data_IF_387698482471
#
_entry.id   IF_387698482471
#
_cell.length_a   1.000
_cell.length_b   1.000
_cell.length_c   1.000
_cell.angle_alpha   90.00
_cell.angle_beta   90.00
_cell.angle_gamma   90.00
#
_symmetry.space_group_name_H-M   'P 1'
#
loop_
_entity.id
_entity.type
_entity.pdbx_description
1 polymer ?
#
# COMPACT_ATOMS: atom_id res chain seq x y z
N UNK A 1 21.56 87.70 -32.07
CA UNK A 1 22.79 86.43 -32.58
C UNK A 1 22.42 85.33 -31.02
N UNK A 2 22.03 84.52 -32.28
CA UNK A 2 22.01 83.01 -31.07
C UNK A 2 22.99 82.04 -31.07
N UNK A 3 23.42 81.65 -29.70
CA UNK A 3 24.20 80.44 -29.48
C UNK A 3 23.80 79.32 -29.41
N UNK A 4 24.76 78.77 -30.31
CA UNK A 4 24.43 77.16 -30.76
C UNK A 4 25.22 76.16 -29.30
N UNK A 5 24.30 75.39 -28.58
CA UNK A 5 24.97 74.39 -27.60
C UNK A 5 25.16 73.25 -28.34
N UNK A 6 26.49 72.83 -28.77
CA UNK A 6 26.99 71.16 -28.82
C UNK A 6 26.06 70.15 -27.48
N UNK A 7 25.35 69.43 -27.84
CA UNK A 7 25.46 68.31 -27.30
C UNK A 7 26.12 67.08 -27.39
N UNK A 8 27.28 66.05 -27.28
CA UNK A 8 27.63 65.18 -27.68
C UNK A 8 27.12 64.25 -26.76
N UNK A 9 26.31 63.09 -27.42
CA UNK A 9 25.61 61.81 -27.54
C UNK A 9 26.81 61.09 -27.40
N UNK A 10 26.77 60.05 -26.11
CA UNK A 10 27.94 58.75 -26.28
C UNK A 10 26.88 58.04 -26.04
N UNK A 11 27.31 56.84 -27.68
CA UNK A 11 26.22 55.68 -27.57
C UNK A 11 27.09 54.48 -27.02
N UNK A 12 26.99 54.20 -25.97
CA UNK A 12 27.35 52.67 -25.35
C UNK A 12 26.73 51.43 -25.50
N UNK A 13 27.45 50.50 -26.80
CA UNK A 13 27.16 49.97 -26.92
C UNK A 13 26.93 48.24 -25.61
N UNK A 14 25.93 47.99 -25.18
CA UNK A 14 25.97 46.73 -24.46
C UNK A 14 25.98 45.90 -24.70
N UNK A 15 27.15 45.27 -24.33
CA UNK A 15 27.00 43.36 -24.44
C UNK A 15 26.54 42.46 -23.92
N UNK A 16 25.31 42.20 -24.79
CA UNK A 16 24.14 41.29 -23.50
C UNK A 16 24.92 39.69 -23.32
N UNK A 17 25.98 39.50 -22.39
CA UNK A 17 26.65 38.42 -22.33
C UNK A 17 25.31 37.06 -22.01
N UNK A 18 25.14 36.20 -22.83
CA UNK A 18 24.13 35.38 -22.61
C UNK A 18 25.20 34.43 -21.30
N UNK A 19 24.74 34.36 -20.24
CA UNK A 19 25.17 33.15 -19.47
C UNK A 19 24.37 31.92 -19.94
N UNK A 20 25.27 30.97 -20.09
CA UNK A 20 25.04 29.59 -20.46
C UNK A 20 23.69 28.97 -19.23
N UNK A 21 22.60 28.56 -19.36
CA UNK A 21 21.62 28.51 -18.78
C UNK A 21 21.98 26.95 -17.57
N UNK A 22 22.21 26.85 -16.38
CA UNK A 22 22.31 26.23 -15.92
C UNK A 22 21.70 24.88 -15.98
N UNK A 23 22.23 23.68 -16.12
CA UNK A 23 21.67 22.39 -16.33
C UNK A 23 20.43 22.25 -15.44
N UNK A 24 19.04 21.95 -15.53
CA UNK A 24 18.24 21.45 -14.96
C UNK A 24 18.94 20.36 -13.89
N UNK A 25 18.60 20.95 -12.19
CA UNK A 25 18.81 19.87 -11.42
C UNK A 25 18.30 18.65 -11.79
N UNK A 26 18.73 17.42 -11.55
CA UNK A 26 18.43 16.14 -11.72
C UNK A 26 17.39 15.97 -10.98
N UNK A 27 15.74 16.02 -11.24
CA UNK A 27 15.45 15.48 -9.83
C UNK A 27 15.60 14.70 -8.90
N UNK A 28 15.99 14.61 -7.60
CA UNK A 28 16.67 13.91 -6.56
C UNK A 28 15.73 12.44 -6.64
N UNK A 29 15.68 11.14 -6.71
CA UNK A 29 15.34 9.72 -6.50
C UNK A 29 15.95 9.84 -5.19
N UNK A 30 14.88 8.01 -4.54
CA UNK A 30 15.13 7.72 -3.75
C UNK A 30 14.51 6.28 -4.67
N UNK A 31 15.41 5.03 -3.96
CA UNK A 31 14.85 3.78 -4.00
C UNK A 31 13.68 3.31 -3.21
N UNK A 32 12.92 2.72 -3.03
CA UNK A 32 12.08 1.49 -2.48
C UNK A 32 11.66 0.33 -2.91
N UNK A 33 11.40 -0.47 -2.52
CA UNK A 33 11.21 -1.98 -2.78
C UNK A 33 9.23 -1.90 -2.21
N UNK A 34 8.49 -2.41 -2.84
CA UNK A 34 7.29 -2.06 -3.64
C UNK A 34 7.19 -3.73 -4.14
N UNK A 35 5.82 -3.71 -3.53
CA UNK A 35 5.11 -5.05 -4.62
C UNK A 35 4.20 -4.16 -5.39
N UNK A 36 4.24 -5.49 -6.15
CA UNK A 36 3.58 -5.38 -8.06
C UNK A 36 2.72 -6.20 -7.88
N UNK A 37 1.27 -5.56 -8.39
CA UNK A 37 0.38 -7.05 -8.54
C UNK A 37 0.06 -6.76 -9.69
N UNK A 38 -0.02 -8.45 -10.65
CA UNK A 38 -0.82 -8.11 -11.67
C UNK A 38 -1.98 -8.89 -11.83
N UNK A 39 -2.28 -8.77 -12.91
CA UNK A 39 -3.90 -8.73 -13.29
C UNK A 39 -4.34 -10.14 -13.15
N UNK A 40 -3.68 -10.93 -13.37
CA UNK A 40 -3.76 -12.98 -13.19
C UNK A 40 -3.31 -13.08 -11.72
N UNK A 41 -3.48 -12.41 -10.75
CA UNK A 41 -2.87 -12.18 -9.09
C UNK A 41 -1.45 -12.62 -8.67
N UNK A 42 -0.43 -12.53 -9.56
CA UNK A 42 0.86 -12.88 -9.62
C UNK A 42 1.02 -11.39 -8.78
N UNK A 43 2.47 -11.65 -7.52
CA UNK A 43 2.33 -10.57 -6.69
C UNK A 43 4.29 -10.41 -6.61
N UNK A 44 4.52 -9.07 -7.24
CA UNK A 44 6.26 -9.24 -7.81
C UNK A 44 6.74 -8.30 -6.47
N UNK A 45 7.79 -8.44 -6.17
CA UNK A 45 8.70 -7.12 -5.43
C UNK A 45 9.34 -6.70 -6.56
N UNK A 46 9.58 -4.72 -6.71
CA UNK A 46 10.36 -4.37 -7.77
C UNK A 46 11.15 -3.71 -6.92
N UNK A 47 12.66 -3.28 -7.25
CA UNK A 47 13.50 -1.99 -6.50
C UNK A 47 12.62 -1.04 -7.67
N UNK A 48 11.83 0.05 -6.94
CA UNK A 48 11.17 1.08 -7.82
C UNK A 48 11.76 2.29 -7.16
N UNK A 49 12.73 3.30 -8.47
CA UNK A 49 12.70 4.11 -8.28
C UNK A 49 11.93 5.67 -8.49
N UNK A 50 11.79 6.70 -7.19
CA UNK A 50 10.68 6.86 -7.42
C UNK A 50 11.56 8.59 -7.01
N UNK A 51 10.33 9.49 -7.21
CA UNK A 51 10.93 11.24 -7.20
C UNK A 51 10.97 11.33 -5.53
N UNK A 52 11.86 12.20 -5.08
CA UNK A 52 11.88 12.44 -3.80
C UNK A 52 10.72 13.33 -3.03
N UNK A 53 9.90 13.78 -4.22
CA UNK A 53 8.72 14.40 -4.53
C UNK A 53 7.61 13.70 -3.43
N UNK A 54 7.93 12.19 -3.79
CA UNK A 54 7.01 11.09 -3.06
C UNK A 54 7.06 11.13 -1.84
N UNK A 55 7.86 11.62 -0.80
CA UNK A 55 8.05 11.57 0.21
C UNK A 55 8.45 12.99 0.96
N UNK A 56 7.94 14.03 -0.13
CA UNK A 56 8.45 15.15 0.71
C UNK A 56 7.15 15.67 1.57
N UNK A 57 7.97 16.33 2.77
CA UNK A 57 6.67 16.15 3.39
C UNK A 57 5.96 17.96 3.17
N UNK A 58 4.62 18.04 3.20
CA UNK A 58 3.97 19.00 2.80
C UNK A 58 3.10 19.95 3.67
N UNK A 59 2.47 20.85 4.11
CA UNK A 59 1.60 21.45 4.75
C UNK A 59 0.51 21.29 4.24
N UNK A 60 -0.54 20.67 4.80
CA UNK A 60 -1.78 20.58 3.97
C UNK A 60 -2.57 21.54 4.10
N UNK A 61 -2.44 21.67 3.01
CA UNK A 61 -3.54 23.51 2.86
C UNK A 61 -4.71 23.71 3.12
N UNK A 62 -5.47 22.09 3.75
CA UNK A 62 -7.20 21.69 4.48
C UNK A 62 -7.48 21.26 5.25
N UNK A 63 -7.48 20.94 6.33
CA UNK A 63 -7.82 19.85 7.08
C UNK A 63 -9.00 18.89 6.20
N UNK A 64 -8.91 17.82 6.10
CA UNK A 64 -9.56 16.81 5.47
C UNK A 64 -10.69 16.70 6.17
N UNK A 65 -11.97 16.03 5.86
CA UNK A 65 -13.34 15.97 6.49
C UNK A 65 -13.23 14.04 6.25
N UNK A 66 -13.76 13.82 7.71
CA UNK A 66 -13.84 11.99 7.94
C UNK A 66 -14.20 11.92 8.37
N UNK A 67 -15.23 10.45 7.49
CA UNK A 67 -16.53 9.90 7.47
C UNK A 67 -16.11 8.90 7.78
N UNK A 68 -17.03 8.17 8.99
CA UNK A 68 -17.29 6.89 9.22
C UNK A 68 -18.00 6.34 8.05
N UNK A 69 -17.33 5.40 7.99
CA UNK A 69 -18.12 3.80 7.21
C UNK A 69 -18.32 2.68 8.04
N UNK A 70 -18.02 2.16 8.86
CA UNK A 70 -18.08 1.56 9.74
C UNK A 70 -17.10 1.40 10.85
N UNK A 71 -18.02 1.57 12.16
CA UNK A 71 -17.31 2.09 13.44
C UNK A 71 -18.27 0.77 14.41
N UNK A 72 -17.27 -0.18 14.89
CA UNK A 72 -17.32 -1.62 15.62
C UNK A 72 -17.33 -1.14 17.36
N UNK A 73 -15.97 -0.33 17.08
CA UNK A 73 -15.65 -0.19 19.23
C UNK A 73 -14.43 0.87 19.01
N UNK A 74 -14.18 1.35 20.01
CA UNK A 74 -13.15 1.98 20.39
C UNK A 74 -11.85 1.15 19.19
N UNK A 75 -11.37 2.44 18.76
CA UNK A 75 -9.85 2.26 18.17
C UNK A 75 -8.77 1.82 18.95
N UNK A 76 -8.66 1.69 19.52
CA UNK A 76 -7.50 1.09 21.11
C UNK A 76 -8.05 -0.69 21.19
N UNK A 77 -9.12 -0.86 20.58
CA UNK A 77 -9.79 -2.50 20.36
C UNK A 77 -9.71 -2.72 19.21
N UNK A 78 -9.76 -1.88 18.22
CA UNK A 78 -10.35 -2.64 16.55
C UNK A 78 -9.28 -1.73 15.49
N UNK A 79 -9.23 -2.59 14.76
CA UNK A 79 -8.58 -2.15 13.40
C UNK A 79 -8.87 -1.07 12.96
N UNK A 80 -8.12 -0.41 12.39
CA UNK A 80 -8.67 1.17 11.88
C UNK A 80 -8.06 0.81 10.53
N UNK A 81 -8.56 0.86 9.22
CA UNK A 81 -8.65 0.81 8.32
C UNK A 81 -8.89 2.41 7.56
N UNK A 82 -7.82 3.12 7.50
CA UNK A 82 -8.54 4.42 7.09
C UNK A 82 -8.08 4.28 5.43
N UNK A 83 -8.89 5.16 4.28
CA UNK A 83 -9.09 4.79 2.85
C UNK A 83 -8.83 6.41 2.95
N UNK A 84 -7.82 6.43 1.85
CA UNK A 84 -7.74 8.30 1.57
C UNK A 84 -7.74 8.51 0.16
N UNK A 85 -8.73 9.25 -0.11
CA UNK A 85 -8.91 9.50 -1.43
C UNK A 85 -8.00 10.18 -2.57
N UNK A 86 -7.68 10.04 -3.44
CA UNK A 86 -6.90 11.17 -4.55
C UNK A 86 -7.43 10.90 -6.26
N UNK A 87 -7.52 11.81 -6.57
CA UNK A 87 -7.88 12.47 -8.21
C UNK A 87 -9.50 12.34 -8.10
N UNK A 88 -9.89 12.40 -6.73
CA UNK A 88 -11.27 12.85 -6.51
C UNK A 88 -11.52 14.34 -6.20
N UNK A 89 -12.39 14.97 -7.11
CA UNK A 89 -12.79 16.55 -7.20
C UNK A 89 -13.61 16.47 -6.35
N UNK A 90 -14.01 18.04 -5.94
CA UNK A 90 -15.27 18.06 -4.63
C UNK A 90 -16.71 17.47 -5.45
N UNK A 91 -16.70 17.33 -6.92
CA UNK A 91 -17.91 17.14 -7.70
C UNK A 91 -18.17 14.94 -7.26
N UNK A 92 -17.10 14.94 -7.37
CA UNK A 92 -16.42 13.06 -7.76
C UNK A 92 -16.81 12.67 -6.50
N UNK A 93 -16.90 12.97 -5.12
CA UNK A 93 -16.70 12.96 -3.95
C UNK A 93 -18.13 11.77 -3.17
N UNK A 94 -18.94 11.77 -4.48
CA UNK A 94 -20.07 10.49 -4.50
C UNK A 94 -19.59 9.44 -4.92
N UNK A 95 -18.86 9.58 -6.27
CA UNK A 95 -18.01 8.92 -6.18
C UNK A 95 -17.19 7.84 -5.68
N UNK A 96 -16.53 8.45 -5.12
CA UNK A 96 -15.13 8.32 -4.11
C UNK A 96 -15.84 7.66 -3.17
N UNK A 97 -17.04 7.94 -2.47
CA UNK A 97 -17.82 7.24 -1.66
C UNK A 97 -18.56 5.93 -1.63
N UNK A 98 -18.62 6.03 -3.36
CA UNK A 98 -19.21 4.41 -3.77
C UNK A 98 -17.61 3.72 -3.84
N UNK A 99 -16.95 3.65 -4.34
CA UNK A 99 -15.55 3.36 -4.55
C UNK A 99 -15.20 2.66 -3.37
N UNK A 100 -14.78 3.51 -2.07
CA UNK A 100 -14.75 3.08 -1.21
C UNK A 100 -15.85 1.88 -0.57
N UNK A 101 -16.85 1.93 -0.73
CA UNK A 101 -17.49 1.05 -0.17
C UNK A 101 -17.57 0.03 -0.70
N UNK A 102 -17.46 0.03 -2.38
CA UNK A 102 -17.00 -1.25 -3.45
C UNK A 102 -15.95 -2.07 -2.43
N UNK A 103 -14.90 -1.29 -2.46
CA UNK A 103 -13.66 -1.95 -2.00
C UNK A 103 -13.71 -2.30 -0.54
N UNK A 104 -14.36 -1.62 0.40
CA UNK A 104 -14.78 -2.63 1.64
C UNK A 104 -15.24 -3.48 1.54
N UNK A 105 -16.28 -4.03 0.54
CA UNK A 105 -17.45 -5.33 0.34
C UNK A 105 -16.77 -6.05 -0.16
N UNK A 106 -15.86 -5.78 -1.05
CA UNK A 106 -14.62 -6.87 -1.88
C UNK A 106 -13.73 -7.06 -0.71
N UNK A 107 -13.44 -6.30 0.16
CA UNK A 107 -12.30 -6.85 1.02
C UNK A 107 -13.58 -7.83 2.14
N UNK A 108 -14.24 -7.32 3.09
CA UNK A 108 -15.54 -8.36 3.23
C UNK A 108 -15.94 -9.59 2.94
N UNK A 109 -15.74 -9.76 1.77
CA UNK A 109 -16.13 -10.70 1.05
C UNK A 109 -14.76 -11.87 1.29
N UNK A 110 -13.51 -12.04 1.42
CA UNK A 110 -12.93 -12.90 2.16
C UNK A 110 -12.38 -13.31 2.85
N UNK A 111 -12.62 -14.49 3.28
CA UNK A 111 -12.11 -15.03 5.02
C UNK A 111 -10.87 -14.70 5.20
N UNK A 112 -10.53 -14.88 6.82
CA UNK A 112 -10.90 -14.53 7.61
C UNK A 112 -11.49 -13.14 7.59
N UNK A 113 -11.67 -11.69 6.80
CA UNK A 113 -12.43 -10.62 7.08
C UNK A 113 -13.77 -11.05 7.18
N UNK A 114 -14.41 -11.52 6.42
CA UNK A 114 -15.68 -11.45 6.08
C UNK A 114 -15.84 -11.61 7.93
N UNK A 115 -16.14 -13.34 8.21
CA UNK A 115 -16.00 -13.66 9.96
C UNK A 115 -15.82 -12.61 10.60
N UNK A 116 -14.75 -12.18 10.44
CA UNK A 116 -14.27 -10.91 11.64
C UNK A 116 -14.25 -9.57 11.58
N UNK A 117 -15.26 -9.07 10.31
CA UNK A 117 -15.91 -7.62 10.09
C UNK A 117 -15.99 -6.64 11.21
N UNK A 118 -16.28 -7.39 12.17
CA UNK A 118 -16.45 -6.67 13.48
C UNK A 118 -15.11 -6.63 14.64
N UNK A 119 -14.21 -6.57 13.82
CA UNK A 119 -13.24 -6.34 14.56
C UNK A 119 -12.24 -4.96 14.09
N UNK A 120 -13.15 -4.32 12.36
CA UNK A 120 -12.23 -3.11 12.17
C UNK A 120 -13.67 -1.66 12.46
N UNK A 121 -12.61 -0.96 12.15
CA UNK A 121 -13.29 0.73 12.04
C UNK A 121 -12.55 0.89 10.77
N UNK A 122 -13.66 1.39 9.80
CA UNK A 122 -13.48 2.08 8.60
C UNK A 122 -13.80 3.32 8.42
N UNK A 123 -12.47 4.04 8.19
CA UNK A 123 -12.72 5.94 8.12
C UNK A 123 -12.19 6.37 6.43
N UNK A 124 -12.95 7.19 5.97
CA UNK A 124 -12.90 7.39 4.75
C UNK A 124 -12.75 9.31 4.86
N UNK A 125 -11.43 9.06 4.36
CA UNK A 125 -10.56 10.47 4.34
C UNK A 125 -10.85 11.09 3.20
N UNK A 126 -12.01 12.34 3.16
CA UNK A 126 -12.44 13.45 1.90
C UNK A 126 -11.17 14.28 1.38
N UNK A 127 -10.25 13.62 0.47
CA UNK A 127 -8.85 14.60 -0.14
C UNK A 127 -9.56 15.22 -1.30
N UNK A 128 -10.27 16.68 -1.22
CA UNK A 128 -10.49 16.89 -2.61
C UNK A 128 -9.01 17.18 -3.88
N UNK A 129 -9.12 16.91 -4.61
CA UNK A 129 -8.12 16.94 -5.78
C UNK A 129 -8.57 17.79 -6.70
N UNK A 130 -7.87 18.86 -6.85
CA UNK A 130 -8.27 20.19 -7.85
C UNK A 130 -8.47 19.12 -9.35
N UNK A 131 -7.89 18.55 -10.21
CA UNK A 131 -8.17 17.44 -11.34
C UNK A 131 -8.81 16.12 -11.04
N UNK A 132 -10.07 15.67 -11.95
CA UNK A 132 -10.16 14.54 -11.88
C UNK A 132 -9.61 13.80 -12.41
N UNK A 133 -9.30 11.67 -11.81
CA UNK A 133 -8.17 11.27 -12.82
C UNK A 133 -7.05 11.27 -11.84
N UNK A 134 -6.00 10.47 -12.07
CA UNK A 134 -4.66 10.47 -11.86
C UNK A 134 -4.28 10.59 -13.02
N UNK A 135 -2.47 10.92 -12.89
CA UNK A 135 -1.97 10.79 -14.15
C UNK A 135 -1.27 9.67 -14.64
N UNK A 136 -0.65 9.66 -15.98
CA UNK A 136 -0.81 8.60 -16.47
C UNK A 136 -2.07 7.51 -16.94
N UNK A 137 -3.28 8.21 -16.73
CA UNK A 137 -4.61 7.57 -16.84
C UNK A 137 -4.91 8.51 -17.39
N UNK A 138 -5.75 7.84 -18.83
CA UNK A 138 -5.97 6.81 -19.48
C UNK A 138 -4.48 6.44 -20.40
N UNK A 139 -3.76 7.13 -20.84
CA UNK A 139 -2.22 7.14 -21.45
C UNK A 139 -1.24 7.92 -20.73
N UNK A 140 -0.19 6.97 -20.78
CA UNK A 140 0.69 7.31 -20.24
C UNK A 140 1.54 9.02 -21.13
N UNK A 141 2.11 9.64 -19.76
CA UNK A 141 2.08 11.57 -20.09
C UNK A 141 1.21 12.13 -20.00
N UNK A 142 -0.36 12.05 -19.45
CA UNK A 142 -0.84 12.60 -19.08
C UNK A 142 -1.09 13.01 -17.41
N UNK A 143 -0.87 14.29 -17.31
CA UNK A 143 -0.66 15.09 -16.37
C UNK A 143 -1.88 15.58 -15.37
N UNK A 144 -1.90 15.16 -13.60
CA UNK A 144 -3.11 15.68 -13.79
C UNK A 144 -2.40 16.27 -11.62
N UNK A 145 -2.99 17.60 -11.85
CA UNK A 145 -2.55 17.52 -10.31
C UNK A 145 -4.03 17.40 -9.61
N UNK A 146 -3.30 16.15 -8.76
CA UNK A 146 -4.06 15.25 -6.95
C UNK A 146 -3.58 15.97 -5.92
N UNK A 147 -4.37 15.40 -5.11
CA UNK A 147 -3.62 16.45 -3.81
C UNK A 147 -2.77 15.09 -3.09
N UNK A 148 -2.33 13.86 -3.44
CA UNK A 148 -1.80 13.34 -3.67
C UNK A 148 -0.71 12.75 -4.41
N UNK A 149 -1.01 13.21 -5.40
CA UNK A 149 -0.16 13.32 -6.56
C UNK A 149 0.27 12.02 -7.47
N UNK A 150 -0.93 11.07 -7.48
CA UNK A 150 -0.74 9.41 -7.65
C UNK A 150 -0.60 9.31 -8.76
N UNK A 151 -0.23 8.77 -10.02
CA UNK A 151 0.13 8.48 -11.14
C UNK A 151 0.70 6.96 -10.99
N UNK A 152 0.34 5.90 -12.57
CA UNK A 152 0.58 4.96 -12.92
C UNK A 152 2.37 5.29 -13.82
N UNK A 153 2.48 3.56 -14.12
CA UNK A 153 3.80 3.79 -14.68
C UNK A 153 4.83 4.00 -13.79
N UNK A 154 4.89 4.08 -12.49
CA UNK A 154 5.99 4.09 -11.35
C UNK A 154 6.87 3.41 -11.79
N UNK A 155 8.32 3.65 -12.35
CA UNK A 155 9.20 3.34 -12.47
C UNK A 155 9.32 2.21 -13.80
N UNK A 156 8.02 2.87 -14.80
CA UNK A 156 8.06 2.18 -16.33
C UNK A 156 6.99 1.04 -16.13
N UNK A 157 6.59 0.71 -15.01
CA UNK A 157 5.70 -0.20 -14.60
C UNK A 157 4.03 0.01 -14.84
N UNK A 158 3.51 0.06 -15.55
CA UNK A 158 2.21 0.28 -15.99
C UNK A 158 1.54 0.40 -14.74
N UNK A 159 0.78 -0.77 -14.79
CA UNK A 159 0.05 -0.91 -13.03
C UNK A 159 0.64 -0.70 -12.11
N UNK A 160 2.03 -0.08 -11.79
CA UNK A 160 2.41 0.28 -10.22
C UNK A 160 1.59 1.79 -10.28
N UNK A 161 0.97 1.92 -9.12
CA UNK A 161 0.71 3.20 -8.81
C UNK A 161 0.94 3.59 -7.44
N UNK A 162 1.92 4.90 -8.08
CA UNK A 162 2.89 4.97 -6.53
C UNK A 162 1.82 6.65 -6.60
N UNK A 163 2.23 6.86 -5.24
CA UNK A 163 1.39 8.63 -4.42
C UNK A 163 2.56 9.02 -3.92
N UNK A 164 2.62 10.37 -2.82
CA UNK A 164 2.79 11.23 -2.53
C UNK A 164 2.65 10.13 -0.72
N UNK A 165 3.48 9.09 -0.27
CA UNK A 165 3.06 8.95 0.67
C UNK A 165 2.89 9.47 2.43
N UNK A 166 3.86 10.84 2.37
CA UNK A 166 3.71 11.45 3.14
C UNK A 166 2.68 12.34 3.42
N UNK A 167 1.97 13.00 2.00
CA UNK A 167 0.74 13.61 2.31
C UNK A 167 -0.45 12.37 2.66
N UNK A 168 -0.54 11.45 2.62
CA UNK A 168 -1.03 9.73 2.32
C UNK A 168 -0.90 9.75 4.31
N UNK A 169 -0.71 9.54 4.66
CA UNK A 169 -0.31 9.63 6.16
C UNK A 169 -0.69 10.56 6.84
N UNK A 170 -0.41 11.99 6.47
CA UNK A 170 -0.49 13.50 7.11
C UNK A 170 -1.77 13.67 7.17
N UNK A 171 -2.60 12.54 6.15
CA UNK A 171 -4.29 13.24 5.85
C UNK A 171 -5.08 12.04 6.40
N UNK A 172 -4.22 11.21 6.37
CA UNK A 172 -4.47 9.49 7.62
C UNK A 172 -4.70 9.76 8.98
N UNK A 173 -3.96 10.46 9.27
CA UNK A 173 -4.15 10.89 11.01
C UNK A 173 -5.15 11.62 11.31
N UNK A 174 -6.26 12.30 10.62
CA UNK A 174 -7.55 12.82 10.88
C UNK A 174 -8.14 12.26 11.42
N UNK A 175 -8.21 10.84 11.39
CA UNK A 175 -8.72 9.92 11.67
C UNK A 175 -8.96 9.43 13.12
N UNK A 176 -9.37 8.87 13.88
CA UNK A 176 -9.46 8.62 15.33
C UNK A 176 -7.49 7.77 15.47
N UNK A 177 -7.57 6.72 14.48
CA UNK A 177 -6.01 6.13 14.83
C UNK A 177 -6.15 5.30 13.43
N UNK A 178 -5.44 4.69 13.18
CA UNK A 178 -4.45 4.41 11.81
C UNK A 178 -3.45 3.41 11.89
N UNK A 179 -4.30 2.09 12.04
CA UNK A 179 -3.21 0.68 11.54
C UNK A 179 -2.77 0.25 10.00
N UNK A 180 -3.58 0.90 9.37
CA UNK A 180 -3.25 0.77 7.51
C UNK A 180 -3.74 1.77 6.79
N UNK A 181 -3.30 2.91 6.43
CA UNK A 181 -3.61 3.47 5.34
C UNK A 181 -3.77 2.54 3.79
N UNK A 182 -4.82 2.84 3.53
CA UNK A 182 -5.36 2.59 1.68
C UNK A 182 -5.50 4.28 0.90
N UNK A 183 -4.54 4.18 -0.04
CA UNK A 183 -4.98 4.98 -1.01
C UNK A 183 -5.63 4.79 -2.39
N UNK A 184 -7.29 5.13 -2.17
CA UNK A 184 -8.18 4.75 -3.69
C UNK A 184 -7.94 6.50 -4.43
N UNK A 185 -7.12 5.78 -5.46
CA UNK A 185 -7.28 6.27 -6.58
C UNK A 185 -8.29 6.76 -7.74
N UNK A 186 -9.12 7.67 -8.42
CA UNK A 186 -9.74 7.46 -9.33
C UNK A 186 -9.38 7.75 -10.47
N UNK A 187 -9.86 6.29 -10.57
CA UNK A 187 -9.07 5.75 -11.72
C UNK A 187 -9.87 3.76 -11.96
N UNK A 188 -10.44 3.86 -13.34
CA UNK A 188 -11.11 2.48 -13.69
C UNK A 188 -9.98 1.36 -14.01
N UNK A 189 -8.67 1.65 -14.10
CA UNK A 189 -7.66 1.27 -14.85
C UNK A 189 -6.93 -0.02 -13.76
N UNK A 190 -6.84 -0.96 -14.24
CA UNK A 190 -5.83 -1.91 -12.87
C UNK A 190 -4.54 -1.48 -12.56
N UNK A 191 -4.68 -1.50 -11.49
CA UNK A 191 -3.41 -1.33 -10.43
C UNK A 191 -3.42 -1.02 -9.13
N UNK A 192 -2.32 -0.76 -8.59
CA UNK A 192 -1.84 -0.52 -7.45
C UNK A 192 -0.48 -0.76 -6.63
N UNK A 193 -0.18 -1.04 -5.63
CA UNK A 193 1.01 -1.13 -4.95
C UNK A 193 0.89 -1.75 -3.55
N UNK A 194 1.87 -2.54 -3.16
CA UNK A 194 1.83 -2.92 -1.05
C UNK A 194 3.08 -1.96 -0.32
N UNK A 195 2.73 -2.23 0.52
CA UNK A 195 3.35 -2.02 1.36
C UNK A 195 2.41 -0.42 2.74
N UNK A 196 3.54 0.04 4.08
CA UNK A 196 3.04 1.19 5.14
C UNK A 196 1.63 1.62 4.83
N UNK A 197 1.81 2.49 2.80
CA UNK A 197 0.61 2.77 2.56
C UNK A 197 0.65 2.33 0.97
N UNK A 198 -0.63 0.91 1.72
CA UNK A 198 -1.05 0.69 0.31
C UNK A 198 -2.49 1.61 -0.83
N UNK A 199 -1.73 1.37 -2.24
CA UNK A 199 -2.60 2.04 -3.13
C UNK A 199 -3.22 0.87 -3.81
N UNK A 200 -4.49 1.50 -4.51
CA UNK A 200 -5.57 0.76 -5.32
C UNK A 200 -6.34 1.68 -6.30
N UNK A 201 -6.60 1.27 -7.47
CA UNK A 201 -7.75 1.81 -8.11
C UNK A 201 -9.07 1.63 -7.73
N UNK A 202 -9.59 2.90 -7.81
CA UNK A 202 -10.82 2.82 -6.52
C UNK A 202 -12.10 2.66 -7.48
N UNK A 203 -12.03 2.41 -8.77
CA UNK A 203 -13.01 2.42 -10.11
C UNK A 203 -12.49 0.46 -10.39
N UNK A 204 -11.69 0.02 -9.93
CA UNK A 204 -11.84 -1.35 -10.24
C UNK A 204 -11.85 -2.75 -9.32
N UNK A 205 -13.05 -3.01 -9.53
CA UNK A 205 -12.90 -4.36 -8.35
C UNK A 205 -11.71 -5.28 -8.42
N UNK A 206 -11.05 -5.85 -9.03
CA UNK A 206 -9.86 -6.53 -9.33
C UNK A 206 -8.37 -6.11 -8.54
N UNK A 207 -8.76 -4.96 -8.38
CA UNK A 207 -7.26 -3.98 -7.93
C UNK A 207 -7.93 -3.58 -6.61
N UNK A 208 -9.14 -3.94 -5.94
CA UNK A 208 -9.61 -3.93 -4.45
C UNK A 208 -8.95 -5.48 -3.87
N UNK A 209 -8.85 -6.32 -4.36
CA UNK A 209 -7.94 -7.57 -3.57
C UNK A 209 -6.51 -7.19 -3.37
N UNK A 210 -5.86 -6.20 -3.76
CA UNK A 210 -4.55 -5.96 -3.53
C UNK A 210 -4.35 -5.63 -1.70
N UNK A 211 -5.73 -4.82 -1.37
CA UNK A 211 -5.67 -4.59 0.50
C UNK A 211 -5.51 -5.66 1.02
N UNK A 212 -6.66 -6.68 0.46
CA UNK A 212 -6.69 -8.31 1.32
C UNK A 212 -5.25 -9.13 1.82
N UNK A 213 -4.75 -8.87 0.70
CA UNK A 213 -2.70 -9.50 0.81
C UNK A 213 -2.27 -8.77 1.69
N UNK A 214 -1.92 -7.21 1.46
CA UNK A 214 -1.97 -6.30 2.62
C UNK A 214 -1.72 -6.34 4.03
N UNK A 215 -3.07 -6.02 4.40
CA UNK A 215 -4.10 -6.55 5.57
C UNK A 215 -3.35 -8.32 5.99
N UNK A 216 -3.20 -8.77 5.30
CA UNK A 216 -1.96 -9.80 5.40
C UNK A 216 -0.70 -9.25 6.41
N UNK A 217 -0.19 -8.72 5.89
CA UNK A 217 1.19 -8.28 7.02
C UNK A 217 0.67 -7.51 8.11
N UNK A 218 0.25 -6.49 7.88
CA UNK A 218 -0.28 -5.46 8.95
C UNK A 218 -1.20 -6.35 10.26
N UNK A 219 -2.16 -7.10 10.08
CA UNK A 219 -2.97 -7.64 11.15
C UNK A 219 -2.15 -9.07 11.38
N UNK A 220 -1.57 -10.24 10.37
CA UNK A 220 -1.38 -11.35 10.58
C UNK A 220 -0.43 -11.31 11.28
N UNK A 221 1.12 -10.62 10.60
CA UNK A 221 2.26 -10.64 10.54
C UNK A 221 2.85 -11.49 9.83
N UNK A 222 2.08 -11.91 8.58
CA UNK A 222 2.32 -13.18 7.49
C UNK A 222 3.77 -12.14 6.64
N UNK A 223 4.10 -13.48 6.15
CA UNK A 223 5.28 -13.19 5.01
C UNK A 223 4.94 -13.17 4.02
N UNK A 224 5.58 -12.52 2.69
CA UNK A 224 5.34 -13.28 1.29
C UNK A 224 5.59 -14.93 1.15
N UNK A 225 4.65 -15.53 0.15
CA UNK A 225 4.41 -17.03 -0.26
C UNK A 225 5.24 -17.56 -1.58
N UNK A 226 5.48 -15.86 -1.98
CA UNK A 226 6.01 -16.15 -3.61
C UNK A 226 7.70 -15.90 -3.14
N UNK A 227 8.28 -16.77 -4.63
CA UNK A 227 9.82 -16.82 -4.52
C UNK A 227 10.89 -16.18 -5.16
N UNK A 228 10.78 -15.12 -5.52
CA UNK A 228 11.33 -14.18 -5.89
C UNK A 228 11.62 -13.14 -5.31
N UNK A 229 12.82 -12.28 -5.55
CA UNK A 229 13.16 -11.25 -4.00
C UNK A 229 14.28 -11.23 -3.62
N UNK A 230 14.87 -10.52 -2.98
CA UNK A 230 15.83 -10.45 -2.13
C UNK A 230 15.72 -11.37 -0.86
N UNK A 231 16.40 -12.96 -1.09
CA UNK A 231 15.98 -13.89 -0.40
C UNK A 231 17.00 -14.01 1.30
N UNK A 232 16.31 -13.84 2.71
CA UNK A 232 17.26 -14.05 3.51
C UNK A 232 16.91 -15.67 4.48
N UNK A 233 17.52 -16.35 4.05
CA UNK A 233 17.94 -17.84 4.68
C UNK A 233 17.28 -18.04 5.89
N UNK A 234 17.31 -17.33 6.90
CA UNK A 234 17.48 -17.44 8.63
C UNK A 234 15.70 -17.65 8.64
N UNK A 235 15.51 -18.56 9.76
CA UNK A 235 14.35 -18.95 10.37
C UNK A 235 13.52 -17.65 10.43
N UNK A 236 12.70 -17.30 9.50
CA UNK A 236 11.62 -16.43 9.95
C UNK A 236 10.95 -15.93 11.04
N UNK A 237 10.41 -15.11 11.59
CA UNK A 237 9.69 -15.39 12.80
C UNK A 237 8.03 -15.18 12.22
N UNK A 238 7.36 -14.89 10.75
CA UNK A 238 6.44 -14.86 10.25
C UNK A 238 5.61 -16.04 10.28
N UNK A 239 4.50 -16.44 10.45
CA UNK A 239 3.71 -17.92 10.79
C UNK A 239 3.85 -18.76 9.76
N UNK A 240 3.52 -18.32 8.50
CA UNK A 240 3.54 -18.82 7.00
C UNK A 240 4.92 -18.84 6.34
N UNK A 241 6.06 -18.57 6.91
CA UNK A 241 7.05 -19.34 6.35
C UNK A 241 7.99 -19.69 7.10
N UNK A 242 8.96 -20.74 6.84
CA UNK A 242 10.06 -21.59 7.50
C UNK A 242 11.20 -22.21 7.07
N UNK A 243 12.47 -21.88 7.68
CA UNK A 243 12.92 -22.96 7.12
C UNK A 243 13.29 -24.51 7.56
N UNK A 244 12.51 -24.54 8.28
CA UNK A 244 12.52 -25.76 9.01
C UNK A 244 11.81 -27.42 8.05
N UNK A 245 12.13 -28.27 8.05
CA UNK A 245 11.78 -29.55 7.22
C UNK A 245 10.51 -29.53 8.38
N UNK A 246 9.70 -30.43 7.01
CA UNK A 246 8.45 -31.46 8.26
C UNK A 246 8.79 -32.09 9.80
N UNK A 247 9.93 -32.69 9.60
CA UNK A 247 10.67 -33.77 10.49
C UNK A 247 11.12 -32.97 11.73
N UNK A 248 11.38 -31.74 11.66
CA UNK A 248 12.12 -30.15 12.35
C UNK A 248 11.28 -29.88 12.71
N UNK A 249 9.76 -29.43 12.06
CA UNK A 249 8.92 -28.68 12.74
C UNK A 249 7.66 -29.88 13.78
N UNK A 250 7.60 -31.62 13.02
CA UNK A 250 7.01 -32.17 13.83
C UNK A 250 7.67 -32.20 15.35
N UNK A 251 9.54 -32.52 15.16
CA UNK A 251 9.82 -32.40 16.41
C UNK A 251 10.18 -31.39 17.65
N UNK A 252 9.87 -30.10 16.71
CA UNK A 252 10.41 -28.99 17.68
C UNK A 252 9.06 -28.39 18.11
N UNK A 253 7.82 -29.19 17.78
CA UNK A 253 6.52 -28.79 17.52
C UNK A 253 6.51 -26.79 17.41
N UNK A 254 7.18 -26.43 15.98
CA UNK A 254 7.29 -25.06 15.37
C UNK A 254 6.54 -25.11 14.38
N UNK A 255 6.00 -23.69 14.01
CA UNK A 255 5.42 -23.54 12.91
C UNK A 255 3.86 -24.09 12.64
N UNK A 256 3.27 -24.48 11.75
CA UNK A 256 2.67 -25.39 11.85
C UNK A 256 2.48 -26.88 11.48
N UNK A 257 3.11 -26.94 12.12
CA UNK A 257 3.49 -28.63 12.49
C UNK A 257 2.27 -29.43 12.95
N UNK A 258 1.53 -28.61 13.81
CA UNK A 258 -0.14 -28.98 14.15
C UNK A 258 -1.07 -29.38 12.75
N UNK A 259 -0.78 -28.76 11.40
CA UNK A 259 -1.47 -28.81 10.22
C UNK A 259 -0.74 -29.88 9.56
N UNK A 260 0.62 -30.29 9.17
CA UNK A 260 1.32 -30.95 8.54
C UNK A 260 0.21 -32.23 8.39
N UNK A 261 -0.17 -32.47 7.21
CA UNK A 261 -1.08 -33.80 6.60
C UNK A 261 -2.69 -33.58 6.25
N UNK A 262 -3.14 -32.42 6.76
CA UNK A 262 -4.39 -31.72 6.71
C UNK A 262 -4.46 -31.01 5.45
N UNK A 263 -5.75 -31.10 5.43
CA UNK A 263 -6.58 -30.23 4.11
C UNK A 263 -6.23 -28.91 4.36
N UNK A 264 -6.10 -27.80 2.88
CA UNK A 264 -6.19 -26.84 3.54
C UNK A 264 -6.81 -26.18 1.84
N UNK A 265 -7.34 -24.66 2.27
CA UNK A 265 -8.04 -24.26 1.26
C UNK A 265 -8.35 -24.26 -0.23
N UNK A 266 -6.79 -24.18 -0.24
CA UNK A 266 -6.83 -23.94 -1.80
C UNK A 266 -6.65 -25.32 -2.83
N UNK A 267 -7.13 -26.21 -1.94
CA UNK A 267 -7.12 -28.10 -1.92
C UNK A 267 -5.68 -28.85 -2.27
N UNK A 268 -4.98 -28.13 -2.24
CA UNK A 268 -3.50 -28.77 -1.26
C UNK A 268 -3.42 -29.72 0.06
N UNK A 269 -2.95 -30.09 -0.02
CA UNK A 269 -2.20 -30.87 1.71
C UNK A 269 -1.28 -29.79 2.07
N UNK A 270 -1.45 -29.41 3.75
CA UNK A 270 -0.51 -28.68 4.41
C UNK A 270 0.46 -29.63 4.38
N UNK A 271 1.73 -28.89 4.20
CA UNK A 271 3.12 -29.54 3.89
C UNK A 271 4.65 -28.46 4.26
N UNK A 272 5.50 -28.75 3.86
CA UNK A 272 6.28 -27.74 3.45
C UNK A 272 6.62 -27.50 1.86
N UNK A 273 5.99 -26.29 1.45
CA UNK A 273 6.46 -26.68 -0.43
C UNK A 273 7.48 -25.71 -0.23
N UNK A 274 8.41 -26.02 -0.85
CA UNK A 274 9.94 -25.37 -1.65
C UNK A 274 9.34 -24.20 -2.37
N UNK A 275 9.91 -22.67 -1.76
CA UNK A 275 9.94 -21.31 -2.19
C UNK A 275 8.68 -20.41 -1.16
N UNK A 276 9.52 -19.66 -1.01
CA UNK A 276 8.70 -18.65 -0.05
C UNK A 276 9.77 -17.37 0.70
N UNK A 277 9.13 -16.42 1.09
CA UNK A 277 9.94 -15.02 1.80
C UNK A 277 11.17 -14.72 0.75
N UNK A 278 10.73 -14.52 -0.30
CA UNK A 278 11.59 -14.51 -1.69
C UNK A 278 12.92 -15.51 -2.35
N UNK A 279 12.57 -16.28 -1.24
CA UNK A 279 13.78 -17.81 -1.64
C UNK A 279 13.51 -18.69 -2.41
N UNK A 280 13.66 -18.76 -3.36
CA UNK A 280 13.72 -20.28 -4.09
C UNK A 280 13.79 -21.70 -3.61
N UNK A 281 14.68 -21.45 -2.43
CA UNK A 281 14.49 -22.72 -1.90
C UNK A 281 15.19 -22.78 -0.95
N UNK A 282 15.12 -23.57 0.13
CA UNK A 282 15.50 -23.56 1.78
C UNK A 282 14.70 -22.81 2.48
N UNK A 283 13.53 -22.44 1.95
CA UNK A 283 12.59 -21.60 2.72
C UNK A 283 11.06 -22.38 2.01
N UNK A 284 10.26 -22.43 2.68
CA UNK A 284 8.62 -23.15 2.66
C UNK A 284 8.11 -22.66 3.26
N UNK A 285 6.74 -23.07 2.31
CA UNK A 285 5.58 -22.43 2.81
C UNK A 285 4.06 -23.73 3.29
N UNK A 286 3.28 -23.20 3.57
CA UNK A 286 2.18 -24.17 4.38
C UNK A 286 1.27 -25.09 2.98
N UNK A 287 1.33 -24.88 2.01
CA UNK A 287 0.24 -24.80 0.90
C UNK A 287 0.56 -24.52 -0.72
N UNK A 288 0.21 -25.56 -1.19
CA UNK A 288 0.69 -25.28 -3.02
C UNK A 288 0.40 -23.50 -3.46
N UNK A 289 -0.42 -23.16 -3.15
CA UNK A 289 -0.91 -21.13 -3.08
C UNK A 289 -1.91 -20.81 -1.81
N UNK A 290 -1.89 -19.59 -1.89
CA UNK A 290 -2.56 -18.90 -0.60
C UNK A 290 -2.65 -17.49 -1.21
N UNK A 291 -3.23 -16.74 -0.88
CA UNK A 291 -3.59 -15.00 -0.41
C UNK A 291 -2.18 -14.57 -0.45
N UNK A 292 -0.88 -14.96 0.14
CA UNK A 292 0.04 -14.77 0.86
C UNK A 292 1.26 -15.34 -0.94
N UNK A 293 0.61 -15.60 -1.60
CA UNK A 293 1.09 -16.14 -2.77
C UNK A 293 0.75 -15.25 -4.27
N UNK A 294 -0.65 -15.63 -4.22
CA UNK A 294 -1.38 -15.36 -5.86
C UNK A 294 -2.63 -14.45 -4.63
N UNK A 295 -3.16 -13.23 -5.67
CA UNK A 295 -4.61 -13.17 -5.45
C UNK A 295 -5.48 -13.35 -5.82
N UNK A 296 -6.56 -13.52 -4.69
CA UNK A 296 -7.95 -14.17 -5.09
C UNK A 296 -8.10 -15.55 -4.32
N UNK A 297 -6.26 -16.09 -4.43
CA UNK A 297 -6.79 -17.31 -3.30
C UNK A 297 -7.10 -17.12 -1.54
N UNK A 298 -7.69 -18.42 -0.77
CA UNK A 298 -7.97 -18.64 0.34
C UNK A 298 -6.27 -18.25 1.08
N UNK A 299 -6.63 -17.79 2.31
CA UNK A 299 -5.29 -17.92 3.00
C UNK A 299 -5.43 -19.16 3.60
N UNK A 300 -4.11 -19.96 3.77
CA UNK A 300 -3.44 -20.84 4.21
C UNK A 300 -4.37 -21.34 5.93
N UNK A 301 -4.09 -22.57 6.02
CA UNK A 301 -4.48 -23.32 7.93
C UNK A 301 -3.55 -21.76 8.33
N UNK A 302 -2.42 -21.99 8.57
CA UNK A 302 -1.51 -20.98 9.68
C UNK A 302 -2.06 -19.39 9.25
N UNK A 303 -2.09 -19.20 8.29
CA UNK A 303 -2.07 -17.91 8.03
C UNK A 303 -3.74 -17.76 8.39
N UNK A 304 -4.54 -18.43 8.63
CA UNK A 304 -5.98 -17.70 9.38
C UNK A 304 -5.58 -17.90 10.93
N UNK A 305 -5.08 -19.04 11.02
CA UNK A 305 -5.15 -18.51 12.66
C UNK A 305 -4.12 -17.50 12.93
N UNK A 306 -2.92 -16.95 12.18
CA UNK A 306 -2.47 -15.50 12.38
C UNK A 306 -3.33 -14.42 12.14
N UNK A 307 -4.02 -14.35 11.42
CA UNK A 307 -4.80 -13.21 11.35
C UNK A 307 -5.92 -13.13 12.07
N UNK A 308 -6.77 -14.36 12.58
CA UNK A 308 -7.56 -14.79 14.20
C UNK A 308 -6.80 -13.97 14.76
N UNK A 309 -5.68 -14.59 15.35
CA UNK A 309 -4.91 -13.75 16.24
C UNK A 309 -4.47 -12.49 16.32
N UNK A 310 -4.53 -11.68 15.38
CA UNK A 310 -3.87 -10.31 14.99
C UNK A 310 -5.59 -9.65 15.10
N UNK A 311 -6.51 -10.23 14.78
CA UNK A 311 -7.52 -9.50 15.21
C UNK A 311 -7.66 -8.93 16.77
N UNK A 312 -7.51 -10.21 17.28
CA UNK A 312 -7.41 -9.92 18.86
C UNK A 312 -6.38 -9.20 19.57
N UNK A 313 -4.93 -8.98 18.87
CA UNK A 313 -4.24 -8.30 19.35
C UNK A 313 -4.21 -6.81 19.59
N UNK A 314 -5.12 -6.45 18.60
CA UNK A 314 -5.91 -4.79 18.98
C UNK A 314 -7.08 -5.18 20.20
N UNK A 315 -7.53 -6.18 20.44
CA UNK A 315 -8.65 -6.14 21.81
C UNK A 315 -7.57 -6.61 23.25
N UNK A 316 -7.64 -5.20 23.77
CA UNK A 316 -7.38 -5.51 25.36
C UNK A 316 -7.48 -6.59 25.98
N UNK A 317 -6.13 -7.51 26.17
CA UNK A 317 -6.22 -8.54 26.96
C UNK A 317 -6.84 -8.20 28.38
N UNK A 318 -8.24 -9.67 28.09
CA UNK A 318 -8.65 -9.81 29.06
C UNK A 318 -8.14 -10.70 30.15
N UNK A 319 -6.80 -9.93 30.46
CA UNK A 319 -5.80 -10.65 31.62
C UNK A 319 -6.45 -10.36 32.61
N UNK A 320 -6.33 -10.38 33.62
CA UNK A 320 -6.52 -9.18 35.15
C UNK A 320 -5.19 -8.88 35.38
N UNK A 321 -4.24 -7.81 35.07
CA UNK A 321 -3.47 -7.64 36.28
C UNK A 321 -3.07 -8.06 37.30
N UNK A 322 -2.44 -8.83 37.81
CA UNK A 322 -1.89 -9.32 39.22
C UNK A 322 -0.85 -8.05 39.66
N UNK A 323 -1.18 -7.35 40.17
CA UNK A 323 -0.16 -6.66 40.97
C UNK A 323 1.10 -7.51 41.78
N UNK A 324 2.12 -6.79 40.71
CA UNK A 324 3.44 -6.90 41.41
C UNK A 324 4.01 -6.66 42.35
N UNK A 325 4.39 -7.34 43.76
CA UNK A 325 4.72 -6.71 44.71
C UNK A 325 6.31 -6.26 44.64
#
# INVERSE_FOLDING_TARGET
>A
MRRACLVAALAGVLALGSAPAAPAAQAAHFTASMEVFDPGGTIHRAKVTRPVADRAAARLTRPADVVPIETNGPSENHFDLVVVGDGYTAADLGTYSQHVRSSIDALFSVEPYQSYRKQFNIWQVNVVSPDSGVSNDPDQGIQRNTALGSYFWCDGIERLLCVNETKANQYAAAAPDVDQVLVLANSTKYGGAGGGVATSSGGNASSSQIVAHELGHSIGGLADEYDYGDCDPREPAEPNATALTEDQMRSQQAKWYQYLGKPSPDGSTVGAYEGSRYCQTGMYRPSADSLMRTLGKPFNPPSTDAMIAGFYREAPSLAPHRPAA
#
